data_IF_312186224102
#
_entry.id   IF_312186224102
#
_cell.length_a   1.000
_cell.length_b   1.000
_cell.length_c   1.000
_cell.angle_alpha   90.00
_cell.angle_beta   90.00
_cell.angle_gamma   90.00
#
_symmetry.space_group_name_H-M   'P 1'
#
loop_
_entity.id
_entity.type
_entity.pdbx_description
1 polymer ?
#
# COMPACT_ATOMS: atom_id res chain seq x y z
N UNK A 1 -47.92 24.00 -8.46
CA UNK A 1 -48.52 22.88 -8.18
C UNK A 1 -46.87 22.22 -8.33
N UNK A 2 -46.26 21.86 -6.69
CA UNK A 2 -45.17 21.02 -6.85
C UNK A 2 -45.64 19.77 -7.01
N UNK A 3 -44.97 18.75 -7.77
CA UNK A 3 -45.34 17.47 -7.60
C UNK A 3 -45.08 16.51 -6.52
N UNK A 4 -45.06 15.19 -6.27
CA UNK A 4 -45.27 14.37 -5.20
C UNK A 4 -43.80 14.09 -5.05
N UNK A 5 -42.97 14.24 -3.43
CA UNK A 5 -42.29 13.73 -3.11
C UNK A 5 -42.14 12.00 -2.89
N UNK A 6 -41.49 11.28 -4.15
CA UNK A 6 -41.46 10.09 -3.11
C UNK A 6 -40.23 9.43 -2.30
N UNK A 7 -40.65 8.87 -1.09
CA UNK A 7 -40.41 8.88 -0.02
C UNK A 7 -39.22 7.30 -0.61
N UNK A 8 -37.97 7.97 -0.79
CA UNK A 8 -36.78 6.86 -1.12
C UNK A 8 -36.41 6.31 0.07
N UNK A 9 -36.68 4.93 0.74
CA UNK A 9 -36.44 4.54 1.27
C UNK A 9 -35.00 3.88 1.37
N UNK A 10 -34.38 4.40 2.28
CA UNK A 10 -33.09 4.20 2.66
C UNK A 10 -32.38 3.23 3.44
N UNK A 11 -33.67 1.71 3.79
CA UNK A 11 -33.60 0.55 4.22
C UNK A 11 -32.44 -0.53 4.15
N UNK A 12 -31.99 0.01 2.28
CA UNK A 12 -31.31 -1.26 2.08
C UNK A 12 -30.06 -0.56 1.25
N UNK A 13 -28.93 -0.40 1.62
CA UNK A 13 -27.75 0.05 1.48
C UNK A 13 -26.31 -1.06 1.58
N UNK A 14 -25.85 -2.00 1.35
CA UNK A 14 -24.85 -2.95 1.38
C UNK A 14 -23.64 -2.34 2.08
N UNK A 15 -23.27 -2.50 3.26
CA UNK A 15 -22.15 -2.00 3.81
C UNK A 15 -20.93 -2.09 3.45
N UNK A 16 -20.29 -0.44 2.97
CA UNK A 16 -19.10 -0.40 2.29
C UNK A 16 -17.73 -1.05 3.52
N UNK A 17 -17.42 -2.32 3.76
CA UNK A 17 -16.78 -2.66 4.67
C UNK A 17 -15.13 -2.68 3.85
N UNK A 18 -14.10 -1.10 3.91
CA UNK A 18 -12.98 -1.53 4.33
C UNK A 18 -12.30 -1.44 4.66
N UNK A 19 -12.32 -3.07 5.95
CA UNK A 19 -11.84 -3.03 6.83
C UNK A 19 -10.47 -3.29 6.94
N UNK A 20 -9.30 -2.56 7.43
CA UNK A 20 -8.44 -3.13 8.56
C UNK A 20 -8.96 -3.06 9.80
N UNK A 21 -9.27 -4.53 10.20
CA UNK A 21 -9.56 -5.46 11.42
C UNK A 21 -9.32 -4.36 12.50
N UNK A 22 -9.98 -3.96 13.38
CA UNK A 22 -9.36 -3.34 14.94
C UNK A 22 -8.62 -4.27 15.47
N UNK A 23 -7.93 -3.81 16.51
CA UNK A 23 -7.25 -5.56 16.73
C UNK A 23 -8.35 -5.88 18.07
N UNK A 24 -8.51 -7.75 18.18
CA UNK A 24 -9.64 -8.35 19.19
C UNK A 24 -9.41 -7.15 20.46
N UNK A 25 -10.61 -6.94 20.68
CA UNK A 25 -10.43 -6.70 22.22
C UNK A 25 -9.90 -7.39 23.53
N UNK A 26 -9.40 -6.77 24.05
CA UNK A 26 -8.43 -8.01 25.24
C UNK A 26 -9.38 -8.65 25.83
N UNK A 27 -8.65 -10.20 26.28
CA UNK A 27 -9.50 -10.36 26.85
C UNK A 27 -9.88 -10.22 28.20
N UNK A 28 -11.15 -9.98 28.63
CA UNK A 28 -11.28 -9.72 29.93
C UNK A 28 -10.68 -10.22 31.34
N UNK A 29 -9.89 -9.34 31.85
CA UNK A 29 -9.10 -10.36 33.05
C UNK A 29 -10.30 -11.07 33.70
N UNK A 30 -9.32 -12.47 33.77
CA UNK A 30 -9.92 -13.70 34.32
C UNK A 30 -10.64 -12.93 36.19
N UNK A 31 -11.80 -13.55 36.01
CA UNK A 31 -12.49 -13.59 37.60
C UNK A 31 -11.49 -13.84 38.17
N UNK A 32 -11.87 -12.86 39.61
CA UNK A 32 -10.67 -13.24 40.76
C UNK A 32 -11.10 -14.76 41.02
N UNK A 33 -10.51 -15.69 40.80
CA UNK A 33 -10.18 -16.79 41.62
C UNK A 33 -10.82 -17.10 43.18
N UNK A 34 -11.95 -18.02 43.19
CA UNK A 34 -12.48 -18.07 44.47
C UNK A 34 -11.59 -18.68 45.71
N UNK A 35 -11.27 -17.67 46.65
CA UNK A 35 -10.21 -18.46 47.60
C UNK A 35 -10.72 -19.66 47.62
N UNK A 36 -9.80 -20.89 47.60
CA UNK A 36 -10.45 -22.03 48.15
C UNK A 36 -10.79 -22.35 49.41
N UNK A 37 -11.36 -23.39 49.89
CA UNK A 37 -11.96 -23.31 51.63
C UNK A 37 -11.44 -24.50 51.39
N UNK A 38 -10.50 -24.51 52.89
CA UNK A 38 -9.35 -26.31 53.08
C UNK A 38 -10.43 -27.52 53.27
N UNK A 39 -9.90 -28.29 52.58
CA UNK A 39 -10.64 -29.70 52.14
C UNK A 39 -10.16 -30.20 53.14
N UNK A 40 -10.75 -31.23 53.80
CA UNK A 40 -10.37 -32.28 54.87
C UNK A 40 -9.19 -33.40 54.38
N UNK A 41 -8.16 -33.72 54.78
CA UNK A 41 -7.45 -34.92 54.78
C UNK A 41 -7.97 -36.05 54.51
N UNK A 42 -8.04 -36.99 53.57
CA UNK A 42 -8.08 -38.44 53.44
C UNK A 42 -7.07 -39.22 53.49
N UNK A 43 -6.65 -40.39 54.33
CA UNK A 43 -5.57 -41.21 54.67
C UNK A 43 -5.39 -41.86 53.19
N UNK A 44 -3.66 -42.25 53.50
CA UNK A 44 -2.43 -42.67 52.40
C UNK A 44 -2.97 -43.69 51.81
N UNK A 45 -2.63 -44.14 50.67
CA UNK A 45 -2.24 -45.70 50.33
C UNK A 45 -0.91 -45.96 49.38
N UNK A 46 -0.51 -47.01 49.44
CA UNK A 46 0.68 -47.47 48.98
C UNK A 46 1.57 -47.42 47.59
N UNK A 47 2.32 -47.31 46.93
CA UNK A 47 2.90 -47.05 45.30
C UNK A 47 3.05 -48.52 44.46
N UNK A 48 3.00 -48.44 43.51
CA UNK A 48 3.73 -49.19 42.44
C UNK A 48 4.76 -48.81 42.00
N UNK A 49 5.66 -50.07 40.95
CA UNK A 49 7.06 -50.25 40.87
C UNK A 49 7.09 -49.54 39.11
N UNK A 50 8.10 -49.27 38.93
CA UNK A 50 8.50 -48.35 38.16
C UNK A 50 9.09 -49.52 36.45
N UNK A 51 9.31 -48.85 35.49
CA UNK A 51 9.76 -49.44 34.21
C UNK A 51 11.14 -48.77 33.72
N UNK A 52 12.06 -49.50 33.93
CA UNK A 52 12.96 -48.36 33.25
C UNK A 52 13.81 -48.81 32.00
N UNK A 53 14.45 -47.65 31.23
CA UNK A 53 15.19 -47.56 29.78
C UNK A 53 15.45 -48.59 29.47
N UNK A 54 15.36 -48.79 27.94
CA UNK A 54 16.77 -48.78 27.08
C UNK A 54 16.49 -48.65 25.11
N UNK A 55 17.82 -47.73 24.65
CA UNK A 55 17.70 -47.90 23.14
C UNK A 55 17.94 -46.73 22.57
N UNK A 56 19.66 -46.81 22.20
CA UNK A 56 19.32 -45.74 20.52
C UNK A 56 20.36 -46.26 19.66
N UNK A 57 20.48 -46.27 18.62
CA UNK A 57 20.48 -45.53 18.00
C UNK A 57 20.76 -46.38 16.38
N UNK A 58 20.03 -45.03 14.96
CA UNK A 58 20.96 -45.96 13.71
C UNK A 58 19.99 -44.61 12.69
N UNK A 59 21.18 -44.64 11.71
CA UNK A 59 20.74 -43.44 10.39
C UNK A 59 21.11 -44.47 9.29
N UNK A 60 20.79 -44.56 7.95
CA UNK A 60 21.59 -44.17 7.10
C UNK A 60 20.75 -43.45 6.21
N UNK A 61 21.48 -42.41 4.41
CA UNK A 61 22.64 -42.63 4.12
C UNK A 61 21.95 -41.25 3.06
N UNK A 62 23.32 -40.82 2.60
CA UNK A 62 22.76 -39.75 1.04
C UNK A 62 22.71 -40.90 -0.08
N UNK A 63 22.57 -40.02 -0.81
CA UNK A 63 22.41 -40.37 -2.94
C UNK A 63 22.59 -39.15 -3.13
N UNK A 64 24.17 -39.70 -3.87
CA UNK A 64 24.84 -38.81 -4.98
C UNK A 64 23.81 -39.11 -6.52
N UNK A 65 24.11 -38.40 -7.46
CA UNK A 65 24.29 -38.83 -8.69
C UNK A 65 25.50 -38.66 -9.36
N UNK A 66 26.13 -39.57 -9.54
CA UNK A 66 26.87 -39.54 -11.05
C UNK A 66 26.53 -39.50 -12.39
N UNK A 67 26.40 -38.66 -13.24
CA UNK A 67 27.45 -38.53 -14.23
C UNK A 67 27.65 -38.81 -15.36
N UNK A 68 27.50 -37.43 -16.61
CA UNK A 68 28.53 -38.05 -17.91
C UNK A 68 28.30 -36.89 -18.99
N UNK A 69 29.36 -36.30 -19.49
CA UNK A 69 29.56 -35.68 -20.41
C UNK A 69 29.08 -36.14 -21.83
N UNK A 70 29.00 -35.07 -22.73
CA UNK A 70 29.61 -35.10 -24.03
C UNK A 70 29.25 -33.67 -24.58
N UNK A 71 30.81 -33.62 -25.20
CA UNK A 71 31.58 -32.25 -25.99
C UNK A 71 30.32 -32.13 -27.27
N UNK A 72 30.50 -30.91 -27.49
CA UNK A 72 29.90 -30.33 -28.78
C UNK A 72 30.24 -28.78 -28.86
N UNK A 73 31.27 -28.93 -29.97
CA UNK A 73 32.18 -28.04 -30.69
C UNK A 73 31.24 -27.27 -31.66
N UNK A 74 30.92 -25.74 -32.06
CA UNK A 74 29.91 -25.83 -32.81
C UNK A 74 30.33 -23.92 -32.87
N UNK A 75 31.17 -23.78 -33.81
CA UNK A 75 31.65 -22.31 -34.37
C UNK A 75 30.55 -21.80 -35.13
N UNK A 76 30.32 -20.61 -35.03
CA UNK A 76 29.27 -20.14 -35.81
C UNK A 76 29.19 -18.25 -35.37
N UNK A 77 30.28 -17.64 -36.40
CA UNK A 77 29.79 -16.19 -36.92
C UNK A 77 29.74 -15.22 -35.85
N UNK A 78 31.14 -14.72 -35.40
CA UNK A 78 31.26 -13.33 -35.62
C UNK A 78 30.78 -12.24 -36.65
N UNK A 79 29.58 -11.41 -36.25
CA UNK A 79 29.51 -10.03 -37.32
C UNK A 79 28.24 -9.25 -37.46
N UNK A 80 27.58 -9.12 -35.98
CA UNK A 80 26.42 -8.32 -35.87
C UNK A 80 26.78 -7.23 -34.69
N UNK A 81 27.48 -6.63 -34.29
CA UNK A 81 28.03 -5.60 -32.99
C UNK A 81 27.27 -4.39 -33.59
N UNK A 82 27.50 -4.23 -34.44
CA UNK A 82 27.46 -2.58 -34.84
C UNK A 82 26.53 -1.43 -34.83
N UNK A 83 24.97 -2.25 -34.95
CA UNK A 83 23.92 -1.15 -35.81
C UNK A 83 22.77 -1.44 -34.67
N UNK A 84 22.90 -2.32 -33.69
CA UNK A 84 22.04 -2.25 -32.41
C UNK A 84 21.89 -0.77 -31.96
N UNK A 85 23.29 -0.46 -31.16
CA UNK A 85 23.92 0.35 -30.70
C UNK A 85 23.76 2.12 -30.58
N UNK A 86 23.33 2.25 -32.29
CA UNK A 86 22.60 3.69 -32.96
C UNK A 86 20.94 3.45 -32.49
N UNK A 87 20.52 2.66 -32.31
CA UNK A 87 18.74 2.62 -31.97
C UNK A 87 18.48 2.38 -30.71
N UNK A 88 18.99 2.31 -30.13
CA UNK A 88 19.06 2.37 -28.57
C UNK A 88 19.56 3.62 -27.72
N UNK A 89 20.76 3.85 -28.83
CA UNK A 89 20.94 5.71 -27.59
C UNK A 89 19.57 6.60 -28.67
N UNK A 90 18.97 6.16 -29.85
CA UNK A 90 17.62 6.79 -30.11
C UNK A 90 16.64 7.14 -29.33
N UNK A 91 16.36 5.94 -28.86
CA UNK A 91 15.03 5.37 -27.93
C UNK A 91 15.69 6.43 -26.88
N UNK A 92 16.47 6.14 -26.17
CA UNK A 92 16.61 6.85 -24.60
C UNK A 92 16.89 8.43 -24.66
N UNK A 93 17.56 9.24 -25.83
CA UNK A 93 17.29 10.29 -26.32
C UNK A 93 16.00 11.30 -26.38
N UNK A 94 14.71 10.22 -26.80
CA UNK A 94 13.61 10.18 -26.89
C UNK A 94 12.55 10.40 -25.39
N UNK A 95 13.19 9.82 -24.79
CA UNK A 95 12.55 9.22 -23.72
C UNK A 95 13.14 10.38 -22.27
N UNK A 96 13.41 12.00 -22.77
CA UNK A 96 14.25 12.83 -22.08
C UNK A 96 13.48 13.96 -22.21
N UNK A 97 12.59 14.10 -22.99
CA UNK A 97 11.40 15.53 -23.10
C UNK A 97 10.06 14.98 -23.71
N UNK A 98 9.43 14.50 -22.45
CA UNK A 98 8.07 14.29 -22.92
C UNK A 98 7.53 15.51 -21.95
N UNK A 99 7.21 16.66 -22.35
CA UNK A 99 6.85 17.72 -21.66
C UNK A 99 4.96 17.10 -20.94
N UNK A 100 5.52 16.83 -19.99
CA UNK A 100 4.26 16.41 -19.16
C UNK A 100 3.51 17.82 -19.07
N UNK A 101 2.29 18.42 -19.11
CA UNK A 101 1.55 18.81 -18.91
C UNK A 101 0.73 18.72 -17.60
N UNK A 102 1.65 20.07 -16.34
CA UNK A 102 0.96 20.11 -15.43
C UNK A 102 1.21 18.71 -14.33
N UNK A 103 1.35 17.41 -14.66
CA UNK A 103 1.84 16.52 -13.95
C UNK A 103 3.27 16.48 -13.57
N UNK A 104 4.14 16.35 -12.88
CA UNK A 104 5.91 15.64 -12.80
C UNK A 104 5.63 15.01 -12.33
N UNK A 105 5.81 13.46 -12.11
CA UNK A 105 6.51 12.33 -11.82
C UNK A 105 7.63 12.77 -10.68
N UNK A 106 7.79 11.63 -9.50
CA UNK A 106 9.29 11.84 -8.90
C UNK A 106 10.03 11.22 -9.13
N UNK A 107 11.34 11.28 -8.89
CA UNK A 107 12.50 10.50 -9.38
C UNK A 107 12.14 8.94 -8.23
N UNK A 108 12.66 7.81 -8.91
CA UNK A 108 12.64 6.77 -8.44
C UNK A 108 13.23 6.60 -6.89
N UNK A 109 12.66 6.44 -5.87
CA UNK A 109 13.26 6.41 -4.25
C UNK A 109 12.42 5.14 -3.55
N UNK A 110 13.44 4.74 -2.37
CA UNK A 110 12.68 4.21 -1.59
C UNK A 110 13.12 4.41 -0.14
N UNK A 111 12.24 4.60 0.55
CA UNK A 111 11.49 5.54 1.78
C UNK A 111 11.00 5.01 3.11
N UNK A 112 11.38 4.96 3.93
CA UNK A 112 11.65 4.12 5.29
C UNK A 112 10.55 5.11 6.29
N UNK A 113 9.33 4.85 6.88
CA UNK A 113 8.61 5.26 7.61
C UNK A 113 8.64 4.78 9.42
N UNK A 114 8.58 5.80 10.13
CA UNK A 114 7.97 5.51 11.48
C UNK A 114 6.26 5.00 11.38
N UNK A 115 5.79 3.67 11.45
CA UNK A 115 4.85 3.83 11.89
C UNK A 115 4.05 3.16 13.02
N UNK A 116 2.61 4.18 13.18
CA UNK A 116 1.70 3.88 14.56
C UNK A 116 0.71 3.97 14.45
N UNK A 117 0.09 3.39 15.32
CA UNK A 117 -1.14 2.76 15.54
C UNK A 117 -1.81 3.14 16.64
N UNK A 118 -2.69 4.24 16.66
CA UNK A 118 -3.41 5.07 17.93
C UNK A 118 -2.07 5.55 18.71
N UNK A 119 -0.90 6.27 17.95
CA UNK A 119 0.12 6.37 18.68
C UNK A 119 0.75 5.19 19.29
N UNK A 120 0.49 4.34 19.17
CA UNK A 120 2.06 3.24 19.47
C UNK A 120 2.64 3.24 18.47
N UNK A 121 4.07 2.95 18.32
CA UNK A 121 4.80 2.76 17.33
C UNK A 121 4.94 1.45 16.92
N UNK A 122 4.89 0.82 15.71
CA UNK A 122 4.73 -0.71 15.20
C UNK A 122 5.96 -0.72 14.60
N UNK A 123 6.50 -1.45 13.66
CA UNK A 123 7.91 -1.93 12.75
C UNK A 123 7.52 -0.86 11.53
N UNK A 124 8.30 -0.27 11.27
CA UNK A 124 8.71 1.14 10.32
C UNK A 124 8.07 0.42 9.13
N UNK A 125 7.44 1.36 8.26
CA UNK A 125 6.82 1.07 6.80
C UNK A 125 7.96 1.33 5.84
N UNK A 126 7.61 0.59 4.38
CA UNK A 126 8.46 1.05 3.49
C UNK A 126 7.53 1.34 2.51
N UNK A 127 7.76 2.72 1.70
CA UNK A 127 7.70 3.22 0.28
C UNK A 127 8.27 2.71 -1.01
N UNK A 128 8.65 1.97 -2.41
CA UNK A 128 9.36 1.89 -2.94
C UNK A 128 8.40 2.61 -3.94
N UNK A 129 8.83 3.49 -4.73
CA UNK A 129 8.38 4.54 -5.95
C UNK A 129 9.44 3.90 -6.96
N UNK A 130 8.96 3.52 -8.61
CA UNK A 130 10.49 3.13 -9.30
C UNK A 130 9.56 3.42 -10.46
N UNK A 131 10.46 4.10 -11.27
CA UNK A 131 10.24 4.59 -12.90
C UNK A 131 11.11 4.38 -13.39
N UNK A 132 10.63 4.32 -14.91
CA UNK A 132 11.60 4.66 -16.11
C UNK A 132 11.31 5.86 -17.52
N UNK A 133 10.50 6.53 -17.01
CA UNK A 133 9.70 7.60 -17.38
C UNK A 133 8.44 6.84 -18.42
N UNK A 134 8.29 5.71 -18.95
CA UNK A 134 7.25 4.80 -19.54
C UNK A 134 6.16 4.47 -19.01
N UNK A 135 6.70 3.61 -17.50
CA UNK A 135 6.37 2.72 -16.64
C UNK A 135 6.45 2.67 -15.09
N UNK A 136 5.65 2.43 -13.96
CA UNK A 136 6.10 2.68 -12.82
C UNK A 136 5.83 1.81 -12.10
N UNK A 137 6.29 1.23 -11.07
CA UNK A 137 5.87 0.47 -9.87
C UNK A 137 5.96 0.78 -8.35
N UNK A 138 5.48 1.02 -7.68
CA UNK A 138 4.77 1.20 -6.55
C UNK A 138 4.79 0.52 -5.33
N UNK A 139 5.08 0.24 -4.57
CA UNK A 139 5.12 -0.71 -3.57
C UNK A 139 5.09 0.20 -2.10
N UNK A 140 4.16 -0.64 -1.53
CA UNK A 140 4.12 -0.02 0.31
C UNK A 140 4.18 -1.42 0.60
N UNK A 141 4.49 -1.62 1.82
CA UNK A 141 5.07 -2.47 2.93
C UNK A 141 4.56 -1.44 4.14
N UNK A 142 3.83 -2.22 4.99
CA UNK A 142 3.63 -1.48 6.94
C UNK A 142 3.36 -2.71 7.63
N UNK A 143 3.93 -3.25 9.28
CA UNK A 143 3.15 -4.13 9.99
C UNK A 143 2.21 -3.08 11.10
N UNK A 144 1.43 -3.82 11.45
CA UNK A 144 0.57 -3.75 12.45
C UNK A 144 0.55 -4.69 13.08
N UNK A 145 1.60 -4.67 14.53
CA UNK A 145 1.92 -5.95 15.37
C UNK A 145 2.45 -6.87 14.32
N UNK A 146 1.90 -8.25 14.43
CA UNK A 146 2.57 -9.29 13.26
C UNK A 146 1.99 -9.18 12.17
N UNK A 147 1.02 -8.83 12.22
CA UNK A 147 0.68 -8.94 10.75
C UNK A 147 0.72 -7.68 9.70
N UNK A 148 1.46 -8.35 8.18
CA UNK A 148 1.96 -7.96 7.32
C UNK A 148 0.76 -6.60 6.41
N UNK A 149 0.72 -6.54 5.52
CA UNK A 149 -0.15 -5.55 4.78
C UNK A 149 0.93 -5.08 3.92
N UNK A 150 0.64 -5.45 2.51
CA UNK A 150 1.47 -5.05 1.14
C UNK A 150 0.41 -4.53 0.30
N UNK A 151 0.92 -3.16 -0.65
CA UNK A 151 -0.05 -2.66 -1.50
C UNK A 151 1.40 -2.18 -2.86
N UNK A 152 0.53 -3.02 -4.05
CA UNK A 152 1.22 -2.94 -4.90
C UNK A 152 0.18 -2.19 -6.23
N UNK A 153 1.09 -1.17 -7.02
CA UNK A 153 -0.01 -0.33 -8.04
C UNK A 153 1.12 -0.78 -9.44
N UNK A 154 1.04 -0.78 -10.43
CA UNK A 154 1.85 -0.69 -11.50
C UNK A 154 1.06 -0.46 -13.39
N UNK A 155 2.14 0.56 -13.63
CA UNK A 155 1.32 0.42 -14.93
C UNK A 155 1.95 1.72 -15.60
N UNK A 156 1.27 2.04 -16.84
CA UNK A 156 1.89 2.95 -17.78
C UNK A 156 1.54 4.22 -17.13
N UNK A 157 2.80 5.31 -17.82
CA UNK A 157 2.85 6.56 -17.32
C UNK A 157 2.43 7.29 -18.84
N UNK A 158 1.68 8.71 -19.00
CA UNK A 158 1.49 9.45 -20.12
C UNK A 158 1.28 10.91 -19.46
N UNK A 159 0.91 11.78 -20.49
CA UNK A 159 1.47 13.29 -20.52
C UNK A 159 0.37 13.44 -19.25
N UNK A 160 -0.42 12.74 -19.18
CA UNK A 160 -1.56 13.59 -18.19
C UNK A 160 -1.20 12.84 -16.64
N UNK A 161 -0.05 11.96 -17.03
CA UNK A 161 0.26 11.62 -15.29
C UNK A 161 0.28 9.86 -15.38
N UNK A 162 -0.06 9.05 -14.09
CA UNK A 162 0.00 8.00 -13.80
C UNK A 162 -1.50 7.03 -14.99
N UNK A 163 -1.11 5.96 -15.10
CA UNK A 163 -1.94 4.83 -15.73
C UNK A 163 -1.84 3.54 -15.33
N UNK A 164 -2.68 3.46 -14.11
CA UNK A 164 -2.70 1.95 -13.51
C UNK A 164 -3.53 1.03 -14.15
N UNK A 165 -2.73 -0.29 -14.46
CA UNK A 165 -3.11 -1.25 -14.85
C UNK A 165 -3.48 -2.65 -14.41
N UNK A 166 -2.58 -2.39 -13.06
CA UNK A 166 -2.86 -3.57 -11.94
C UNK A 166 -2.74 -2.97 -10.95
N UNK A 167 -3.69 -3.28 -9.62
CA UNK A 167 -3.53 -2.80 -8.24
C UNK A 167 -3.80 -4.26 -7.40
N UNK A 168 -3.19 -4.70 -6.52
CA UNK A 168 -2.77 -5.75 -5.84
C UNK A 168 -2.65 -5.32 -3.75
N UNK A 169 -3.51 -6.46 -2.68
CA UNK A 169 -3.28 -6.04 -1.55
C UNK A 169 -3.14 -7.24 -1.30
N UNK A 170 -2.29 -7.20 0.00
CA UNK A 170 -2.27 -8.37 0.61
C UNK A 170 -2.46 -7.99 2.00
N UNK A 171 -3.37 -8.69 2.30
CA UNK A 171 -3.56 -8.87 3.59
C UNK A 171 -3.76 -9.52 4.65
N UNK A 172 -2.90 -9.84 5.32
CA UNK A 172 -2.90 -11.28 6.54
C UNK A 172 -2.63 -12.78 5.37
N UNK A 173 -3.61 -13.34 5.37
CA UNK A 173 -3.64 -14.73 4.28
C UNK A 173 -4.23 -14.44 3.21
N UNK A 174 -4.78 -12.79 2.99
CA UNK A 174 -5.85 -12.86 1.82
C UNK A 174 -4.66 -11.97 0.57
N UNK A 175 -4.52 -12.18 -0.78
CA UNK A 175 -4.69 -11.42 -2.07
C UNK A 175 -5.90 -11.26 -2.34
N UNK A 176 -5.91 -9.94 -3.17
CA UNK A 176 -6.98 -9.71 -3.73
C UNK A 176 -6.19 -8.44 -4.88
N UNK A 177 -6.66 -8.42 -6.05
CA UNK A 177 -5.74 -7.90 -7.08
C UNK A 177 -6.86 -7.47 -8.52
N UNK A 178 -7.47 -6.18 -8.50
CA UNK A 178 -7.65 -5.46 -9.79
C UNK A 178 -7.14 -5.19 -11.16
N UNK A 179 -7.41 -4.89 -12.13
CA UNK A 179 -7.02 -4.70 -13.11
C UNK A 179 -7.98 -3.92 -13.98
N UNK A 180 -7.16 -2.70 -14.65
CA UNK A 180 -7.39 -1.80 -15.40
C UNK A 180 -7.06 -1.77 -17.01
N UNK A 181 -8.09 -1.71 -17.70
CA UNK A 181 -7.72 -1.30 -19.03
C UNK A 181 -8.63 0.01 -19.25
N UNK A 182 -7.28 0.97 -19.44
CA UNK A 182 -7.90 2.21 -19.31
C UNK A 182 -8.39 2.89 -21.21
N UNK A 183 -8.07 1.79 -22.23
CA UNK A 183 -8.33 1.66 -23.62
C UNK A 183 -9.42 1.49 -23.64
N UNK A 184 -9.65 0.27 -23.16
CA UNK A 184 -11.55 -0.15 -23.19
C UNK A 184 -12.38 0.84 -21.99
N UNK A 185 -11.64 1.36 -21.11
CA UNK A 185 -12.34 1.95 -19.94
C UNK A 185 -13.32 1.11 -18.88
N UNK A 186 -12.06 0.03 -18.26
CA UNK A 186 -13.23 -0.91 -17.40
C UNK A 186 -12.22 -0.77 -16.39
N UNK A 187 -12.46 -1.43 -15.47
CA UNK A 187 -12.13 -2.38 -14.33
C UNK A 187 -12.13 -3.47 -13.66
N UNK A 188 -11.72 -4.67 -13.45
CA UNK A 188 -12.04 -6.09 -13.56
C UNK A 188 -11.65 -6.05 -12.07
N UNK A 189 -11.74 -6.42 -11.20
CA UNK A 189 -11.84 -6.56 -9.54
C UNK A 189 -11.67 -8.43 -9.13
N UNK A 190 -11.39 -8.29 -7.91
CA UNK A 190 -11.25 -9.93 -7.61
C UNK A 190 -12.45 -10.44 -7.60
N UNK A 191 -13.48 -9.93 -7.83
CA UNK A 191 -14.57 -10.38 -7.28
C UNK A 191 -14.75 -11.36 -9.32
N UNK A 192 -14.09 -10.19 -9.90
CA UNK A 192 -14.68 -10.68 -11.40
C UNK A 192 -15.55 -9.92 -12.01
N UNK A 193 -16.09 -8.85 -10.95
CA UNK A 193 -17.06 -7.69 -10.68
C UNK A 193 -16.22 -6.77 -11.71
N UNK A 194 -17.05 -5.61 -12.87
CA UNK A 194 -16.30 -4.97 -13.74
C UNK A 194 -17.11 -3.63 -13.37
N UNK A 195 -16.27 -2.59 -13.39
CA UNK A 195 -16.64 -1.23 -13.28
C UNK A 195 -16.17 -0.15 -14.18
N UNK A 196 -16.92 0.92 -14.50
CA UNK A 196 -16.12 1.76 -15.71
C UNK A 196 -14.80 2.49 -14.77
N UNK A 197 -13.79 2.54 -15.63
CA UNK A 197 -12.95 3.04 -15.40
C UNK A 197 -12.12 4.10 -16.20
N UNK A 198 -12.46 5.03 -16.37
CA UNK A 198 -12.51 6.00 -17.77
C UNK A 198 -10.64 6.14 -17.83
N UNK A 199 -10.50 7.17 -18.66
CA UNK A 199 -8.88 7.74 -18.42
C UNK A 199 -8.56 8.96 -17.44
N UNK A 200 -7.72 8.76 -16.55
CA UNK A 200 -7.27 9.60 -15.59
C UNK A 200 -7.31 9.35 -14.10
N UNK A 201 -8.67 7.93 -14.03
CA UNK A 201 -8.73 7.06 -13.08
C UNK A 201 -8.22 6.67 -12.30
N UNK A 202 -7.30 6.50 -11.24
CA UNK A 202 -6.65 6.22 -10.28
C UNK A 202 -6.84 5.10 -9.39
N UNK A 203 -5.75 4.04 -8.79
CA UNK A 203 -5.88 3.13 -7.75
C UNK A 203 -5.98 3.62 -6.49
N UNK A 204 -6.24 3.02 -5.21
CA UNK A 204 -5.62 3.70 -4.02
C UNK A 204 -4.27 4.56 -3.52
N UNK A 205 -3.06 3.92 -4.69
CA UNK A 205 -2.22 4.08 -4.03
C UNK A 205 -1.47 5.30 -5.26
N UNK A 206 -1.52 4.45 -5.92
CA UNK A 206 -1.04 5.63 -7.33
C UNK A 206 -1.60 7.21 -7.49
N UNK A 207 -3.07 7.15 -7.12
CA UNK A 207 -3.65 8.88 -6.55
C UNK A 207 -2.87 9.89 -5.34
N UNK A 208 -1.86 9.11 -5.08
CA UNK A 208 -1.32 9.68 -4.02
C UNK A 208 0.12 10.33 -4.76
N UNK A 209 0.57 9.22 -5.80
CA UNK A 209 2.00 9.48 -6.54
C UNK A 209 1.04 10.67 -7.58
N UNK A 210 0.26 10.64 -7.86
CA UNK A 210 -0.69 11.57 -8.90
C UNK A 210 -0.80 12.67 -8.47
N UNK A 211 -0.68 12.93 -7.25
CA UNK A 211 -1.10 14.02 -6.60
C UNK A 211 0.55 14.57 -6.59
N UNK A 212 1.36 14.08 -5.98
CA UNK A 212 2.44 14.32 -5.84
C UNK A 212 3.04 15.05 -7.13
N UNK A 213 2.83 14.31 -8.31
CA UNK A 213 3.10 14.43 -9.62
C UNK A 213 2.45 16.05 -9.98
N UNK A 214 1.39 16.09 -9.67
CA UNK A 214 0.34 17.80 -10.19
C UNK A 214 1.04 18.49 -8.92
N UNK A 215 1.60 18.34 -7.30
CA UNK A 215 1.95 19.38 -7.08
C UNK A 215 3.61 19.81 -7.31
N UNK A 216 4.72 19.09 -7.68
CA UNK A 216 5.60 19.05 -8.52
C UNK A 216 5.67 20.08 -9.46
N UNK A 217 4.57 19.53 -10.27
CA UNK A 217 4.45 20.33 -11.88
C UNK A 217 3.60 21.82 -12.17
N UNK A 218 3.24 21.90 -10.66
CA UNK A 218 2.87 23.57 -10.79
C UNK A 218 2.79 23.84 -9.40
N UNK A 219 3.48 23.91 -8.29
CA UNK A 219 3.75 24.17 -6.93
C UNK A 219 2.78 24.95 -6.57
N UNK A 220 3.05 26.27 -7.53
CA UNK A 220 2.27 27.74 -7.34
C UNK A 220 0.75 27.60 -7.53
N UNK A 221 0.08 25.97 -8.04
CA UNK A 221 -1.58 26.18 -8.13
C UNK A 221 -1.80 25.78 -6.60
N UNK A 222 -0.91 25.51 -5.51
CA UNK A 222 -0.89 24.98 -4.12
C UNK A 222 -0.46 26.39 -3.31
N UNK A 223 -0.61 27.45 -3.60
CA UNK A 223 -0.20 28.64 -2.83
C UNK A 223 -1.19 29.18 -1.58
N UNK A 224 -2.51 28.83 -2.21
CA UNK A 224 -3.60 29.18 -1.02
C UNK A 224 -4.38 28.31 -0.76
N UNK A 225 -4.72 27.86 0.87
CA UNK A 225 -6.00 26.75 0.96
C UNK A 225 -6.52 26.82 0.21
N UNK A 226 -7.36 25.12 -0.05
CA UNK A 226 -8.87 25.35 -0.57
C UNK A 226 -9.18 25.03 -2.23
N UNK A 227 -7.52 24.41 -3.11
CA UNK A 227 -7.65 23.57 -4.40
C UNK A 227 -7.70 22.62 -4.33
N UNK A 228 -8.61 22.24 -4.46
CA UNK A 228 -9.38 20.67 -4.67
C UNK A 228 -9.20 20.13 -6.01
N UNK A 229 -8.10 18.84 -5.93
CA UNK A 229 -8.38 18.17 -6.63
C UNK A 229 -9.20 16.56 -6.64
N UNK A 230 -9.92 16.35 -8.03
CA UNK A 230 -10.82 15.17 -8.29
C UNK A 230 -10.54 14.32 -9.15
N UNK A 231 -10.72 12.82 -8.31
CA UNK A 231 -10.34 11.87 -9.16
C UNK A 231 -11.59 10.82 -8.72
N UNK A 232 -11.72 9.80 -10.18
CA UNK A 232 -11.93 8.54 -9.98
C UNK A 232 -11.25 7.55 -9.42
N UNK A 233 -11.29 6.69 -8.05
CA UNK A 233 -10.52 5.93 -7.31
C UNK A 233 -11.15 4.39 -7.31
N UNK A 234 -10.35 3.01 -7.59
CA UNK A 234 -10.49 2.08 -8.15
C UNK A 234 -9.94 1.53 -6.92
N UNK A 235 -10.61 0.16 -6.16
CA UNK A 235 -10.04 -0.59 -5.23
C UNK A 235 -10.01 -2.01 -5.50
N UNK A 236 -9.86 -3.00 -4.64
CA UNK A 236 -10.55 -4.31 -5.04
C UNK A 236 -11.45 -4.58 -5.49
N UNK A 237 -12.31 -3.68 -5.15
CA UNK A 237 -14.44 -4.36 -5.52
C UNK A 237 -14.98 -2.77 -6.22
N UNK A 238 -14.59 -1.37 -6.05
CA UNK A 238 -15.14 -0.89 -6.15
C UNK A 238 -14.76 0.76 -7.33
N UNK A 239 -15.27 1.49 -7.81
CA UNK A 239 -14.70 2.98 -8.22
C UNK A 239 -15.51 3.43 -7.56
N UNK A 240 -14.68 4.72 -6.94
CA UNK A 240 -15.53 5.47 -6.26
C UNK A 240 -14.60 6.90 -6.81
N UNK A 241 -15.41 8.19 -6.59
CA UNK A 241 -15.00 9.63 -6.87
C UNK A 241 -14.30 9.98 -5.18
N UNK A 242 -12.98 10.77 -5.62
CA UNK A 242 -12.27 11.04 -4.91
C UNK A 242 -12.24 12.61 -4.79
N UNK A 243 -12.29 13.63 -3.29
CA UNK A 243 -12.09 14.54 -3.43
C UNK A 243 -10.62 14.84 -2.99
N UNK A 244 -9.38 15.58 -3.10
CA UNK A 244 -8.68 16.00 -2.05
C UNK A 244 -8.01 17.54 -2.43
N UNK A 245 -8.14 17.76 -0.89
CA UNK A 245 -8.12 19.63 -1.09
C UNK A 245 -6.99 19.77 -0.22
N UNK A 246 -6.29 20.84 -0.47
CA UNK A 246 -4.91 21.62 0.02
C UNK A 246 -5.60 22.38 1.23
N UNK A 247 -5.21 22.05 2.13
CA UNK A 247 -5.98 22.87 3.67
C UNK A 247 -4.96 23.57 4.31
N UNK A 248 -3.42 23.78 3.79
CA UNK A 248 -2.72 24.91 4.94
C UNK A 248 -1.13 23.99 4.18
N UNK A 249 -0.53 24.29 5.83
CA UNK A 249 1.42 24.15 5.46
C UNK A 249 1.33 23.74 7.50
N UNK A 250 1.76 22.59 7.35
CA UNK A 250 1.74 22.20 8.71
C UNK A 250 3.86 22.23 8.70
N UNK A 251 3.67 21.83 10.06
CA UNK A 251 5.73 21.65 10.44
C UNK A 251 4.86 20.20 10.70
N UNK A 252 6.15 19.10 10.45
CA UNK A 252 5.88 17.54 10.65
C UNK A 252 7.41 17.44 11.42
N UNK A 253 7.43 16.83 12.70
CA UNK A 253 8.21 16.47 13.74
C UNK A 253 8.62 14.81 12.54
N UNK A 254 9.63 14.61 12.50
CA UNK A 254 9.86 13.19 11.68
C UNK A 254 10.87 12.13 13.47
N UNK A 255 11.36 12.83 14.21
CA UNK A 255 12.07 12.61 15.10
C UNK A 255 13.69 13.02 14.70
N UNK A 256 13.93 13.03 13.40
CA UNK A 256 14.91 13.52 12.99
C UNK A 256 15.14 14.81 12.77
N UNK A 257 14.01 15.65 12.99
CA UNK A 257 13.80 17.11 12.86
C UNK A 257 12.89 17.72 12.22
N UNK A 258 12.05 18.59 12.04
CA UNK A 258 11.30 19.44 11.34
C UNK A 258 10.86 19.57 10.13
N UNK A 259 10.00 19.25 9.63
CA UNK A 259 9.59 19.48 7.67
C UNK A 259 8.80 20.12 7.65
N UNK A 260 8.89 21.37 7.49
CA UNK A 260 7.61 21.99 6.73
C UNK A 260 6.75 21.13 5.60
N UNK A 261 5.43 21.02 5.39
CA UNK A 261 4.75 20.39 4.48
C UNK A 261 3.45 21.42 4.08
N UNK A 262 3.30 20.47 2.76
CA UNK A 262 1.83 20.98 2.42
C UNK A 262 1.26 19.89 2.90
N UNK A 263 -0.01 20.31 3.41
CA UNK A 263 -1.27 19.13 3.77
C UNK A 263 -2.44 18.99 3.37
N UNK A 264 -2.20 17.85 2.77
CA UNK A 264 -3.74 17.66 1.83
C UNK A 264 -4.50 16.72 2.38
N UNK A 265 -5.92 17.20 2.48
CA UNK A 265 -6.77 16.38 3.49
C UNK A 265 -8.07 15.49 2.06
N UNK A 266 -8.40 14.37 2.17
CA UNK A 266 -9.29 13.82 1.97
C UNK A 266 -10.64 14.08 1.83
N UNK A 267 -11.90 14.64 1.45
CA UNK A 267 -13.12 15.50 1.66
C UNK A 267 -13.75 14.16 1.79
N UNK A 268 -15.08 14.33 2.63
CA UNK A 268 -16.30 13.64 2.93
C UNK A 268 -17.24 12.99 1.35
N UNK A 269 -17.12 12.10 1.01
CA UNK A 269 -17.92 11.79 0.04
C UNK A 269 -19.60 12.25 0.14
N UNK A 270 -19.28 12.10 1.24
CA UNK A 270 -21.47 11.68 1.95
C UNK A 270 -21.42 12.03 3.30
N UNK A 271 -22.36 12.06 4.03
CA UNK A 271 -22.69 12.27 5.27
C UNK A 271 -22.15 11.77 6.57
N UNK A 272 -21.89 10.12 6.06
CA UNK A 272 -21.41 9.21 7.06
C UNK A 272 -20.17 8.57 6.57
N UNK A 273 -19.52 9.36 5.48
CA UNK A 273 -18.21 9.00 5.43
C UNK A 273 -17.07 9.60 6.11
N UNK A 274 -17.43 8.48 7.47
CA UNK A 274 -16.28 8.98 8.75
C UNK A 274 -14.48 8.81 8.38
N UNK A 275 -14.45 7.98 7.15
CA UNK A 275 -12.82 7.56 7.26
C UNK A 275 -12.31 8.89 6.73
N UNK A 276 -10.84 9.55 7.35
CA UNK A 276 -10.27 10.72 6.79
C UNK A 276 -8.99 9.79 6.54
N UNK A 277 -8.57 10.13 5.13
CA UNK A 277 -7.40 10.26 5.22
C UNK A 277 -6.14 11.78 4.47
N UNK A 278 -5.07 11.99 5.27
CA UNK A 278 -4.64 13.41 5.44
C UNK A 278 -2.89 12.69 4.53
N UNK A 279 -2.11 13.28 4.06
CA UNK A 279 -1.20 13.56 3.21
C UNK A 279 -0.53 15.20 3.50
N UNK A 280 0.46 14.65 3.95
CA UNK A 280 1.57 16.36 3.97
C UNK A 280 2.95 15.89 2.74
N UNK A 281 3.13 16.63 1.40
CA UNK A 281 3.80 16.57 1.18
C UNK A 281 4.90 17.94 0.85
N UNK A 282 5.81 17.20 1.33
CA UNK A 282 6.96 18.32 1.92
C UNK A 282 8.06 18.67 0.33
N UNK A 283 8.62 20.16 0.23
CA UNK A 283 9.44 20.34 -0.52
C UNK A 283 10.66 19.96 -1.02
N UNK A 284 11.01 20.00 0.52
CA UNK A 284 12.41 19.58 0.90
C UNK A 284 12.86 18.11 0.62
N UNK A 285 11.84 17.09 0.15
CA UNK A 285 11.58 15.50 -0.05
C UNK A 285 11.71 15.51 -1.56
N UNK A 286 11.53 16.89 -2.21
CA UNK A 286 10.73 16.22 -3.73
C UNK A 286 9.75 16.43 -3.92
N UNK A 287 8.85 17.02 -2.56
CA UNK A 287 7.13 16.39 -2.38
C UNK A 287 7.16 15.07 -2.78
N UNK A 288 7.68 14.56 -2.03
CA UNK A 288 7.39 13.08 -1.55
C UNK A 288 6.82 13.56 -0.22
N UNK A 289 5.64 12.48 0.01
CA UNK A 289 5.35 12.32 1.28
C UNK A 289 5.63 12.57 2.30
N UNK A 290 6.14 13.23 3.57
CA UNK A 290 6.40 13.28 4.83
C UNK A 290 5.70 12.57 5.81
N UNK A 291 4.79 12.56 5.87
CA UNK A 291 3.49 11.93 6.45
C UNK A 291 2.15 11.90 5.51
N UNK A 292 1.76 10.33 6.60
CA UNK A 292 0.48 9.88 5.92
C UNK A 292 -0.28 9.66 6.83
N UNK A 293 -1.68 10.32 7.03
CA UNK A 293 -2.33 9.59 8.28
C UNK A 293 -4.06 9.13 7.92
N UNK A 294 -4.21 7.89 8.33
CA UNK A 294 -5.58 7.53 7.55
C UNK A 294 -5.88 6.90 8.96
N UNK A 295 -7.46 7.67 9.69
CA UNK A 295 -8.59 7.62 10.69
C UNK A 295 -9.57 6.67 10.09
N UNK A 296 -9.80 5.49 10.72
CA UNK A 296 -10.85 4.67 10.34
C UNK A 296 -12.33 5.28 11.16
N UNK A 297 -13.19 4.61 10.49
CA UNK A 297 -14.53 4.87 11.21
C UNK A 297 -15.18 4.69 12.27
N UNK A 298 -14.03 3.37 12.52
CA UNK A 298 -14.11 2.77 14.34
C UNK A 298 -13.21 3.90 15.64
N UNK A 299 -12.51 5.02 14.93
CA UNK A 299 -11.52 6.15 15.16
C UNK A 299 -10.14 5.55 15.31
N UNK A 300 -9.60 4.04 15.02
CA UNK A 300 -8.77 3.80 14.95
C UNK A 300 -7.90 4.26 13.66
N UNK A 301 -6.54 5.50 14.04
CA UNK A 301 -5.31 5.80 13.16
C UNK A 301 -4.27 4.95 13.04
N UNK A 302 -4.01 5.38 11.80
CA UNK A 302 -2.79 5.34 11.23
C UNK A 302 -1.79 5.89 10.65
N UNK A 303 -0.43 6.41 11.38
CA UNK A 303 0.33 7.30 10.92
C UNK A 303 1.88 6.10 10.35
N UNK A 304 1.89 7.15 9.35
CA UNK A 304 3.20 6.61 9.05
C UNK A 304 4.45 8.46 8.55
N UNK A 305 5.30 8.32 9.57
CA UNK A 305 6.16 9.51 9.11
C UNK A 305 7.32 9.23 8.81
N UNK A 306 7.71 9.77 7.78
CA UNK A 306 8.85 9.73 7.55
C UNK A 306 10.49 9.58 8.27
N UNK A 307 10.59 9.27 8.10
CA UNK A 307 12.19 8.36 8.39
C UNK A 307 13.60 9.05 7.72
N UNK A 308 13.46 8.31 6.63
CA UNK A 308 14.99 8.69 5.53
C UNK A 308 14.70 7.66 4.38
N UNK A 309 15.19 8.10 3.36
CA UNK A 309 15.44 7.26 2.02
C UNK A 309 16.83 6.64 2.19
N UNK A 310 16.29 5.54 1.07
CA UNK A 310 17.96 4.73 0.77
C UNK A 310 18.73 5.77 -0.13
N UNK A 311 20.34 5.36 0.14
CA UNK A 311 20.94 6.60 -0.62
C UNK A 311 21.25 7.32 -0.11
N UNK A 312 20.59 8.58 1.13
CA UNK A 312 20.90 9.84 1.41
C UNK A 312 21.14 9.73 2.80
#
# INVERSE_FOLDING_TARGET
MPGPLIPVDVSNTPTLEAVLLPPPRPPAPPAPRPVPRPRPQPRAAAPAPGTRAAGSPRSPARHQPAGRDRDGVGQWRRGQRGQACRRCRAVRRAAGRRRWRGVRPPPSATMHYASFVNGVQNPDGLIRWEQDGSRYRLAVETRVLWFRFAFQSGGAMAVQGLLPERYEERRRNKTETSRFDAAAGTAVFASGTQAPFPPGAQDRFSVFLQLVGLVRGNPQRYATPGVTEAFLVADTRDVEPMQVQYVGEDEIDTGNGVIRAKHFVRLQRRANDRRRVELWLAQSLGWMPVRLRQTEPDGTQIDLVYRGREGQ
#
